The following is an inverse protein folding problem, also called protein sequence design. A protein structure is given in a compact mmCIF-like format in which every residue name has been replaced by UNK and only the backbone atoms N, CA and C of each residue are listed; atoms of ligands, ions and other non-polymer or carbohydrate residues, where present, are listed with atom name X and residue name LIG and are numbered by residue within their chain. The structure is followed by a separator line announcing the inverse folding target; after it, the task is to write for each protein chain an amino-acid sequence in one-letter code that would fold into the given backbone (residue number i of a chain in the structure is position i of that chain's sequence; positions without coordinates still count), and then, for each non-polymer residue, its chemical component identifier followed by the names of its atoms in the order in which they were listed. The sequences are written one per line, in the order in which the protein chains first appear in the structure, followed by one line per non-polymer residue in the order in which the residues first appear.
data_IF_114073073893
#
_entry.id   IF_114073073893
#
_cell.length_a   1.000
_cell.length_b   1.000
_cell.length_c   1.000
_cell.angle_alpha   90.00
_cell.angle_beta   90.00
_cell.angle_gamma   90.00
#
_symmetry.space_group_name_H-M   'P 1'
#
loop_
_entity.id
_entity.type
_entity.pdbx_description
1 polymer ?
#
# COMPACT_ATOMS: atom_id res chain seq x y z
N UNK A 1 35.27 -35.63 -12.51
CA UNK A 1 35.11 -34.90 -11.10
C UNK A 1 35.64 -33.61 -11.82
N UNK A 2 34.81 -32.26 -11.30
CA UNK A 2 33.53 -32.52 -10.87
C UNK A 2 32.76 -30.72 -11.52
N UNK A 3 31.30 -31.14 -11.06
CA UNK A 3 30.69 -29.71 -11.42
C UNK A 3 30.85 -29.01 -10.76
N UNK A 4 30.84 -27.90 -11.44
CA UNK A 4 30.80 -26.19 -10.78
C UNK A 4 28.83 -25.99 -10.99
N UNK A 5 27.94 -26.20 -9.59
CA UNK A 5 26.86 -25.93 -9.50
C UNK A 5 26.36 -23.98 -10.01
N UNK A 6 25.52 -23.44 -10.37
CA UNK A 6 24.28 -22.41 -10.09
C UNK A 6 24.07 -22.16 -9.11
N UNK A 7 23.80 -21.08 -9.02
CA UNK A 7 23.50 -20.12 -7.71
C UNK A 7 22.84 -19.23 -8.40
N UNK A 8 21.25 -19.83 -8.86
CA UNK A 8 20.15 -18.88 -8.88
C UNK A 8 19.42 -18.66 -7.98
N UNK A 9 19.84 -17.03 -7.65
CA UNK A 9 19.16 -16.36 -6.06
C UNK A 9 17.39 -16.70 -6.58
N UNK A 10 17.29 -17.56 -5.49
CA UNK A 10 15.50 -17.47 -5.23
C UNK A 10 14.99 -16.01 -4.44
N UNK A 11 14.58 -15.27 -5.20
CA UNK A 11 14.18 -13.85 -4.56
C UNK A 11 12.43 -14.49 -4.35
N UNK A 12 12.66 -14.82 -2.73
CA UNK A 12 11.60 -14.90 -2.13
C UNK A 12 10.85 -14.00 -1.83
N UNK A 13 9.47 -14.06 -2.57
CA UNK A 13 8.17 -12.64 -2.72
C UNK A 13 7.26 -13.57 -1.84
N UNK A 14 7.44 -13.23 -0.22
CA UNK A 14 6.19 -13.89 0.16
C UNK A 14 5.11 -12.79 0.28
N UNK A 15 4.22 -13.21 -1.01
CA UNK A 15 2.95 -12.72 -1.07
C UNK A 15 2.21 -13.56 -0.17
N UNK A 16 1.57 -12.35 0.69
CA UNK A 16 0.02 -13.18 1.40
C UNK A 16 -0.80 -13.06 0.40
N UNK A 17 -1.08 -14.02 -0.29
CA UNK A 17 -2.29 -14.21 -1.11
C UNK A 17 -3.14 -14.41 -0.37
N UNK A 18 -4.31 -13.87 0.03
CA UNK A 18 -5.53 -13.96 0.30
C UNK A 18 -6.85 -13.81 -0.68
N UNK A 19 -7.87 -14.82 -0.93
CA UNK A 19 -9.09 -15.24 -1.53
C UNK A 19 -9.24 -14.62 -3.36
N UNK A 20 -9.25 -15.44 -4.03
CA UNK A 20 -10.04 -15.41 -5.43
C UNK A 20 -11.96 -15.09 -5.01
N UNK A 21 -11.31 -13.57 -5.18
CA UNK A 21 -12.58 -12.91 -4.96
C UNK A 21 -13.48 -12.08 -6.07
N UNK A 22 -14.48 -12.60 -6.22
CA UNK A 22 -15.74 -11.49 -7.49
C UNK A 22 -14.99 -10.28 -7.28
N UNK A 23 -14.67 -9.98 -8.72
CA UNK A 23 -14.54 -8.63 -9.00
C UNK A 23 -15.47 -7.57 -8.98
N UNK A 24 -15.23 -6.77 -7.46
CA UNK A 24 -16.23 -5.67 -7.67
C UNK A 24 -15.47 -4.16 -8.15
N UNK A 25 -16.82 -3.48 -8.58
CA UNK A 25 -16.10 -1.76 -8.70
C UNK A 25 -16.33 -1.37 -7.33
N UNK A 26 -14.68 -0.52 -7.46
CA UNK A 26 -14.66 0.47 -6.05
C UNK A 26 -15.94 1.50 -6.12
N UNK A 27 -16.85 0.70 -4.84
CA UNK A 27 -18.18 1.93 -5.09
C UNK A 27 -17.81 3.29 -4.63
N UNK A 28 -18.62 4.44 -4.53
CA UNK A 28 -18.38 5.47 -3.88
C UNK A 28 -18.35 5.39 -2.39
N UNK A 29 -17.58 6.60 -1.86
CA UNK A 29 -17.20 6.07 -0.60
C UNK A 29 -16.48 4.65 0.21
N UNK A 30 -16.25 4.04 -0.90
CA UNK A 30 -15.89 2.70 -0.56
C UNK A 30 -14.12 3.44 0.03
N UNK A 31 -13.76 2.29 1.06
CA UNK A 31 -12.20 2.62 1.85
C UNK A 31 -12.01 1.36 2.07
N UNK A 32 -10.39 1.30 1.92
CA UNK A 32 -9.35 0.42 2.37
C UNK A 32 -8.37 1.23 3.58
N UNK A 33 -8.48 0.95 4.55
CA UNK A 33 -7.65 1.10 5.68
C UNK A 33 -6.52 0.02 6.13
N UNK A 34 -5.02 0.74 5.92
CA UNK A 34 -4.17 -0.16 6.35
C UNK A 34 -3.28 0.12 7.22
N UNK A 35 -3.05 -0.68 8.38
CA UNK A 35 -2.53 -0.05 9.83
C UNK A 35 -1.26 -1.58 10.19
N UNK A 36 0.00 -0.65 10.25
CA UNK A 36 0.98 -1.52 10.83
C UNK A 36 1.38 -0.53 12.06
N UNK A 37 1.78 -1.34 13.22
CA UNK A 37 1.63 -0.98 14.37
C UNK A 37 3.32 -0.46 14.97
N UNK A 38 4.04 -0.86 13.54
CA UNK A 38 5.43 -0.70 13.46
C UNK A 38 5.62 -0.65 11.98
N UNK A 39 6.30 0.87 11.38
CA UNK A 39 6.50 1.35 10.54
C UNK A 39 7.95 0.25 9.47
N UNK A 40 7.33 -0.11 8.48
CA UNK A 40 8.47 -0.63 7.75
C UNK A 40 9.56 0.00 7.04
N UNK A 41 10.70 -0.35 6.79
CA UNK A 41 11.72 0.12 5.95
C UNK A 41 11.08 0.58 5.08
N UNK A 42 10.18 -0.45 3.99
CA UNK A 42 9.86 0.28 2.74
C UNK A 42 8.33 -0.99 3.01
N UNK A 43 7.14 -0.91 1.73
CA UNK A 43 6.04 -1.38 1.84
C UNK A 43 5.14 -0.16 0.60
N UNK A 44 4.87 -1.44 -0.05
CA UNK A 44 3.79 -1.42 -1.03
C UNK A 44 2.58 -1.95 -0.97
N UNK A 45 1.83 -1.13 -0.89
CA UNK A 45 0.17 -1.08 -0.93
C UNK A 45 -0.48 -1.13 -1.90
N UNK A 46 -1.02 -2.11 -3.10
CA UNK A 46 -1.25 -2.40 -4.23
C UNK A 46 -3.02 -2.86 -3.93
N UNK A 47 -4.01 -1.94 -4.44
CA UNK A 47 -5.45 -2.52 -5.11
C UNK A 47 -5.02 -2.52 -6.34
N UNK A 48 -4.83 -4.23 -6.92
CA UNK A 48 -4.41 -3.92 -8.90
C UNK A 48 -5.55 -3.80 -9.51
N UNK A 49 -5.05 -3.23 -10.56
CA UNK A 49 -6.37 -2.32 -11.70
C UNK A 49 -6.47 -0.80 -11.18
N UNK A 50 -6.06 -0.46 -9.69
CA UNK A 50 -6.48 0.52 -9.69
C UNK A 50 -5.43 1.69 -8.82
N UNK A 51 -4.59 1.69 -7.92
CA UNK A 51 -3.62 2.51 -7.27
C UNK A 51 -2.87 1.51 -6.42
N UNK A 52 -1.44 1.78 -6.37
CA UNK A 52 -0.10 1.44 -6.02
C UNK A 52 0.04 2.56 -5.39
N UNK A 53 0.44 2.61 -3.86
CA UNK A 53 1.06 3.56 -2.99
C UNK A 53 2.14 3.15 -2.29
N UNK A 54 3.69 3.26 -2.99
CA UNK A 54 4.87 2.80 -2.16
C UNK A 54 5.24 4.06 -1.18
N UNK A 55 5.59 3.02 0.03
CA UNK A 55 6.85 4.21 0.95
C UNK A 55 7.50 3.73 1.14
N UNK A 56 8.54 4.66 1.18
CA UNK A 56 10.36 4.05 1.38
C UNK A 56 10.38 5.16 2.46
N UNK A 57 11.13 4.86 3.63
CA UNK A 57 11.92 5.56 4.66
C UNK A 57 13.44 6.24 4.97
N UNK A 58 13.79 4.93 3.72
CA UNK A 58 15.36 5.66 3.37
C UNK A 58 15.56 6.59 2.58
N UNK A 59 14.51 6.48 1.51
CA UNK A 59 14.40 7.61 0.53
C UNK A 59 13.73 8.64 1.02
N UNK A 60 13.06 8.56 2.45
CA UNK A 60 11.85 9.42 2.69
C UNK A 60 10.93 9.85 1.80
N UNK A 61 10.14 9.05 1.16
CA UNK A 61 9.46 9.05 -0.47
C UNK A 61 7.91 8.68 -0.14
N UNK A 62 6.81 8.91 -0.24
CA UNK A 62 5.46 8.14 -0.55
C UNK A 62 5.46 9.02 -2.47
N UNK A 63 5.09 7.83 -2.74
CA UNK A 63 4.76 7.24 -4.15
C UNK A 63 3.33 7.02 -4.45
N UNK A 64 2.36 7.78 -5.52
CA UNK A 64 1.36 7.05 -5.92
C UNK A 64 1.43 7.13 -6.87
N UNK A 65 1.09 5.55 -7.84
CA UNK A 65 0.90 5.33 -8.96
C UNK A 65 -0.68 4.63 -9.21
N UNK A 66 -1.06 5.32 -10.30
CA UNK A 66 -2.42 5.27 -10.54
C UNK A 66 -1.98 4.13 -11.60
N UNK A 67 -2.77 3.18 -11.75
CA UNK A 67 -3.05 1.70 -12.93
C UNK A 67 -2.83 2.53 -13.96
N UNK A 68 -2.21 1.69 -14.93
CA UNK A 68 -1.99 2.08 -16.50
C UNK A 68 -1.20 3.31 -16.95
N UNK A 69 -0.38 3.83 -15.49
CA UNK A 69 0.50 4.44 -15.84
C UNK A 69 1.53 3.90 -15.37
N UNK A 70 3.05 4.47 -15.77
CA UNK A 70 4.47 4.25 -16.05
C UNK A 70 4.98 5.02 -14.87
N UNK A 71 4.68 6.50 -14.81
CA UNK A 71 5.32 6.55 -13.50
C UNK A 71 4.73 7.50 -12.45
N UNK A 72 5.50 7.38 -10.92
CA UNK A 72 4.34 8.14 -9.87
C UNK A 72 4.31 9.17 -9.64
N UNK A 73 3.42 9.26 -8.99
CA UNK A 73 3.51 10.80 -8.11
C UNK A 73 4.21 11.06 -7.12
N UNK A 74 5.05 11.70 -6.85
CA UNK A 74 5.43 11.86 -5.37
C UNK A 74 4.56 12.39 -4.29
N UNK A 75 3.66 12.03 -2.83
CA UNK A 75 3.66 12.71 -2.29
C UNK A 75 4.18 12.95 -1.18
N UNK A 76 4.02 14.70 -0.96
CA UNK A 76 4.75 15.77 -0.30
C UNK A 76 4.48 15.41 1.45
N UNK A 77 5.31 15.60 2.15
CA UNK A 77 5.24 15.89 3.20
C UNK A 77 6.09 17.22 4.41
N UNK A 78 5.45 16.97 5.27
CA UNK A 78 5.85 17.72 6.20
C UNK A 78 7.45 18.09 6.97
N UNK A 79 7.34 16.55 7.09
CA UNK A 79 8.39 15.96 8.23
C UNK A 79 9.09 14.61 7.07
N UNK A 80 10.36 14.14 8.51
CA UNK A 80 11.37 13.16 7.58
C UNK A 80 10.08 11.75 8.58
N UNK A 81 9.97 10.48 7.69
CA UNK A 81 9.53 9.27 8.50
C UNK A 81 10.72 8.75 9.26
N UNK A 82 10.13 8.03 10.22
CA UNK A 82 10.95 7.41 11.29
C UNK A 82 10.87 5.36 10.64
N UNK A 83 11.42 5.01 10.41
CA UNK A 83 11.63 3.64 10.73
C UNK A 83 12.13 2.69 11.26
N UNK A 84 12.70 3.29 12.47
CA UNK A 84 13.08 2.63 14.08
C UNK A 84 11.73 2.33 14.62
N UNK A 85 10.46 2.75 14.45
CA UNK A 85 9.15 1.79 14.91
C UNK A 85 7.78 2.54 15.14
N UNK A 86 7.80 4.06 14.60
CA UNK A 86 6.14 4.16 14.90
C UNK A 86 5.13 3.72 14.18
N UNK A 87 3.87 3.84 14.43
CA UNK A 87 2.88 3.83 13.99
C UNK A 87 2.94 3.91 12.48
N UNK A 88 2.02 3.16 11.26
CA UNK A 88 1.38 3.44 10.03
C UNK A 88 0.48 3.31 9.59
N UNK A 89 -0.34 4.59 9.24
CA UNK A 89 -1.65 4.11 8.70
C UNK A 89 -2.44 4.71 7.41
N UNK A 90 -2.33 3.70 6.54
CA UNK A 90 -2.61 4.26 5.12
C UNK A 90 -3.64 3.82 4.53
N UNK A 91 -5.00 5.26 4.16
CA UNK A 91 -6.09 5.08 3.51
C UNK A 91 -6.30 5.33 2.13
N UNK A 92 -7.15 4.45 1.79
CA UNK A 92 -7.66 4.72 0.76
C UNK A 92 -8.95 5.02 0.48
N UNK A 93 -9.96 5.81 -0.34
CA UNK A 93 -10.82 5.79 -0.48
C UNK A 93 -11.11 6.79 -1.90
N UNK A 94 -12.61 6.77 -2.51
CA UNK A 94 -12.98 6.58 -3.45
C UNK A 94 -13.88 7.51 -3.48
N UNK A 95 -14.27 8.64 -3.95
CA UNK A 95 -15.03 10.10 -4.03
C UNK A 95 -15.34 9.93 -5.19
N UNK A 96 -16.37 9.46 -6.19
CA UNK A 96 -16.86 9.70 -7.58
C UNK A 96 -16.06 8.94 -8.49
N UNK A 97 -14.92 10.30 -9.07
CA UNK A 97 -13.88 9.47 -9.69
C UNK A 97 -12.78 9.76 -9.44
N UNK A 98 -12.44 10.12 -7.96
CA UNK A 98 -11.08 10.72 -7.42
C UNK A 98 -10.98 9.78 -5.66
N UNK A 99 -9.76 9.02 -6.39
CA UNK A 99 -9.53 8.29 -5.24
C UNK A 99 -8.50 9.10 -4.33
N UNK A 100 -8.09 9.30 -3.38
CA UNK A 100 -7.58 10.16 -2.39
C UNK A 100 -7.05 8.81 -1.60
N UNK A 101 -5.94 9.20 -1.31
CA UNK A 101 -4.87 8.89 -0.63
C UNK A 101 -4.12 9.44 0.39
N UNK A 102 -4.02 8.84 1.80
CA UNK A 102 -3.63 9.72 2.78
C UNK A 102 -3.03 8.30 3.80
N UNK A 103 -0.99 9.04 4.34
CA UNK A 103 -0.40 7.76 4.50
C UNK A 103 -0.05 9.25 6.24
N UNK A 104 -0.61 8.45 7.06
CA UNK A 104 0.07 9.15 8.25
C UNK A 104 1.18 7.97 8.97
N UNK A 105 2.58 8.90 9.22
CA UNK A 105 3.07 7.85 9.67
C UNK A 105 4.01 8.24 10.92
N UNK A 106 4.74 8.05 11.99
CA UNK A 106 5.87 8.93 12.74
C UNK A 106 6.81 9.20 12.25
N UNK A 107 6.66 10.68 12.47
CA UNK A 107 7.53 11.16 12.41
C UNK A 107 8.60 11.41 12.68
N UNK A 108 10.74 11.83 12.38
CA UNK A 108 11.69 12.47 13.36
C UNK A 108 11.01 13.25 14.63
N UNK A 109 9.92 14.38 14.61
CA UNK A 109 9.92 14.94 15.94
C UNK A 109 9.13 14.32 16.60
N UNK A 110 8.73 12.84 16.54
CA UNK A 110 7.44 12.38 17.52
C UNK A 110 6.17 12.27 17.65
N UNK A 111 5.73 13.14 16.15
CA UNK A 111 4.36 13.30 16.07
C UNK A 111 4.31 12.66 14.85
N UNK A 112 3.53 12.56 13.92
CA UNK A 112 2.40 12.33 12.71
C UNK A 112 2.98 13.19 11.74
N UNK A 113 3.26 12.44 10.56
CA UNK A 113 3.46 12.98 9.10
C UNK A 113 2.39 13.23 8.20
N UNK A 114 1.77 13.84 7.64
CA UNK A 114 0.46 13.20 7.02
C UNK A 114 0.44 13.72 5.58
N UNK A 115 0.77 12.77 4.65
CA UNK A 115 1.07 13.26 3.20
C UNK A 115 -0.49 12.69 1.91
N UNK A 116 -1.13 13.71 2.06
CA UNK A 116 -2.26 13.46 1.13
C UNK A 116 -2.11 13.48 -0.51
N UNK A 117 -2.61 12.49 -0.75
CA UNK A 117 -2.56 12.67 -2.71
C UNK A 117 -4.37 12.63 -3.10
N UNK A 118 -4.80 13.26 -4.15
CA UNK A 118 -6.38 12.89 -4.82
C UNK A 118 -5.86 12.97 -6.59
N UNK A 119 -6.47 11.53 -6.77
CA UNK A 119 -5.75 11.49 -8.17
C UNK A 119 -7.25 11.02 -8.61
N UNK A 120 -7.65 11.57 -10.11
CA UNK A 120 -8.47 11.32 -10.72
C UNK A 120 -8.34 10.11 -11.05
N UNK A 121 -9.02 9.13 -11.43
CA UNK A 121 -8.97 8.06 -12.09
C UNK A 121 -10.25 7.09 -12.17
N UNK A 122 -10.44 6.67 -13.68
CA UNK A 122 -11.50 6.07 -14.58
C UNK A 122 -11.96 4.98 -13.04
N UNK A 123 -13.38 4.52 -13.06
CA UNK A 123 -13.52 3.33 -12.75
C UNK A 123 -12.87 2.34 -12.92
N UNK A 124 -12.65 1.36 -11.52
CA UNK A 124 -11.75 0.17 -11.23
C UNK A 124 -12.42 -0.63 -10.57
N UNK A 125 -11.88 -2.10 -10.56
CA UNK A 125 -12.56 -2.92 -9.63
C UNK A 125 -11.33 -3.38 -8.84
N UNK A 126 -11.87 -3.67 -7.48
CA UNK A 126 -11.47 -4.36 -6.70
C UNK A 126 -11.83 -5.84 -6.73
N UNK A 127 -9.95 -6.66 -6.92
CA UNK A 127 -10.21 -8.02 -6.68
C UNK A 127 -9.67 -8.25 -5.61
N UNK A 128 -8.18 -7.83 -4.96
CA UNK A 128 -7.81 -7.93 -3.68
C UNK A 128 -7.11 -6.66 -3.46
N UNK A 129 -6.48 -6.98 -2.12
CA UNK A 129 -5.56 -5.51 -1.48
C UNK A 129 -3.66 -6.57 -1.55
N UNK A 130 -2.97 -6.42 -1.98
CA UNK A 130 -1.88 -6.45 -1.89
C UNK A 130 -0.84 -5.83 -1.16
N UNK A 131 -0.54 -6.14 -0.23
CA UNK A 131 0.36 -5.78 0.92
C UNK A 131 1.91 -6.44 0.49
N UNK A 132 2.95 -6.02 0.18
CA UNK A 132 4.05 -5.97 0.31
C UNK A 132 5.69 -5.48 1.37
N UNK A 133 6.29 -6.18 1.69
CA UNK A 133 7.27 -5.51 2.21
C UNK A 133 9.10 -6.13 1.80
N UNK A 134 9.66 -5.96 0.91
CA UNK A 134 10.69 -6.77 1.29
C UNK A 134 11.83 -6.88 2.11
N UNK A 135 11.99 -5.76 3.17
CA UNK A 135 12.85 -5.96 4.04
C UNK A 135 11.80 -6.46 5.32
N UNK A 136 10.75 -6.48 5.08
CA UNK A 136 10.06 -6.95 6.93
C UNK A 136 9.41 -8.50 6.42
N UNK A 137 9.60 -9.13 7.33
CA UNK A 137 9.43 -10.45 6.81
C UNK A 137 8.02 -11.10 8.27
N UNK A 138 7.39 -9.90 8.60
CA UNK A 138 6.09 -9.88 9.60
C UNK A 138 5.43 -9.16 9.06
N UNK A 139 4.53 -9.60 7.96
CA UNK A 139 3.25 -8.34 7.45
C UNK A 139 1.89 -9.12 8.55
N UNK A 140 1.98 -10.18 9.23
CA UNK A 140 0.94 -10.45 9.82
C UNK A 140 0.81 -9.83 11.20
N UNK A 141 1.23 -9.01 11.28
CA UNK A 141 0.84 -7.52 12.83
C UNK A 141 -0.07 -6.61 12.04
N UNK A 142 -0.41 -6.43 10.55
CA UNK A 142 -0.94 -5.65 9.72
C UNK A 142 -2.46 -5.27 9.97
N UNK A 143 -3.04 -4.67 10.27
CA UNK A 143 -4.62 -4.97 10.23
C UNK A 143 -5.05 -4.14 9.08
N UNK A 144 -5.81 -4.77 8.01
CA UNK A 144 -6.80 -4.24 7.36
C UNK A 144 -8.31 -4.09 7.36
N UNK A 145 -8.44 -2.99 7.28
CA UNK A 145 -10.21 -2.78 7.39
C UNK A 145 -10.54 -2.24 6.28
N UNK A 146 -11.61 -2.48 5.66
CA UNK A 146 -13.01 -2.70 4.17
C UNK A 146 -13.69 -1.75 5.09
N UNK A 147 -14.57 -0.78 4.07
CA UNK A 147 -15.31 -0.29 4.20
C UNK A 147 -16.51 -0.94 4.13
N UNK A 148 -18.42 -1.02 4.77
CA UNK A 148 -19.34 -1.64 4.62
C UNK A 148 -19.70 -1.85 2.58
N UNK A 149 -19.55 -0.64 2.18
CA UNK A 149 -19.74 -0.52 0.92
C UNK A 149 -19.17 -1.28 -0.28
N UNK A 150 -18.06 -1.80 0.22
CA UNK A 150 -17.23 -2.73 -0.79
C UNK A 150 -17.66 -3.85 -0.33
N UNK A 151 -17.75 -4.54 1.65
CA UNK A 151 -18.24 -5.62 1.67
C UNK A 151 -19.17 -6.33 1.42
N UNK A 152 -20.09 -5.02 0.90
CA UNK A 152 -21.60 -5.68 0.65
C UNK A 152 -21.81 -5.89 -0.92
N UNK A 153 -20.54 -5.87 -1.44
CA UNK A 153 -20.54 -6.17 -2.89
C UNK A 153 -20.03 -7.68 -2.94
N UNK A 154 -19.28 -8.05 -1.63
CA UNK A 154 -18.49 -9.55 -2.18
C UNK A 154 -19.52 -10.76 -2.04
N UNK A 155 -20.78 -9.75 -1.41
CA UNK A 155 -22.13 -10.89 -0.76
C UNK A 155 -22.87 -11.60 -2.49
#
# INVERSE_FOLDING_TARGET
MKNFALFASLLSLFVATAYAAKEVSWPNNGSIKVIAPKSPSHITIAVPGCVTVTIDWEDNSVQVTKHGESSSQPVGGSERLRDDGGELVVLLSRQENTTHVAVYAESVGGGFDSRLQSIEMPSCNISKLVISSPKNKNLKDFQVGVSKEIEQLYV
#
